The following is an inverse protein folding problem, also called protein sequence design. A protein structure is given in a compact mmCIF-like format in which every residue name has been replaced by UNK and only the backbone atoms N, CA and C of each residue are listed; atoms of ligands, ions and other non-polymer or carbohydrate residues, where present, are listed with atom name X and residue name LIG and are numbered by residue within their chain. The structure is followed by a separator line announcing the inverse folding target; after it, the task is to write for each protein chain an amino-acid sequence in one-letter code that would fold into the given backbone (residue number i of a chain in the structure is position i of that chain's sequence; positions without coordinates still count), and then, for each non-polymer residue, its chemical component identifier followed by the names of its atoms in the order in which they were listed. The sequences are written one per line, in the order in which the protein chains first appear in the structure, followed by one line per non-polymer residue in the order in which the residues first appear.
data_IF_510128916235
#
_entry.id   IF_510128916235
#
_cell.length_a   1.000
_cell.length_b   1.000
_cell.length_c   1.000
_cell.angle_alpha   90.00
_cell.angle_beta   90.00
_cell.angle_gamma   90.00
#
_symmetry.space_group_name_H-M   'P 1'
#
loop_
_entity.id
_entity.type
_entity.pdbx_description
1 polymer ?
#
# COMPACT_ATOMS: atom_id res chain seq x y z
N UNK A 1 34.64 -23.39 40.55
CA UNK A 1 34.27 -22.93 39.54
C UNK A 1 33.04 -21.85 39.63
N UNK A 2 32.80 -20.77 39.34
CA UNK A 2 31.79 -20.13 39.91
C UNK A 2 30.58 -19.52 38.98
N UNK A 3 29.78 -20.63 39.35
CA UNK A 3 28.59 -20.59 38.05
C UNK A 3 27.86 -19.16 38.51
N UNK A 4 27.69 -18.53 36.55
CA UNK A 4 27.30 -16.95 36.30
C UNK A 4 26.21 -17.21 37.24
N UNK A 5 25.22 -15.99 37.70
CA UNK A 5 24.36 -15.55 38.36
C UNK A 5 23.31 -16.48 37.77
N UNK A 6 22.77 -17.90 38.31
CA UNK A 6 21.65 -18.43 37.16
C UNK A 6 20.08 -18.30 38.03
N UNK A 7 19.58 -17.64 37.25
CA UNK A 7 18.34 -17.56 37.81
C UNK A 7 17.26 -18.26 37.36
N UNK A 8 16.37 -18.28 38.63
CA UNK A 8 14.96 -19.32 39.30
C UNK A 8 14.03 -18.84 38.04
N UNK A 9 13.08 -20.03 37.73
CA UNK A 9 12.14 -19.60 36.50
C UNK A 9 11.36 -18.43 36.78
N UNK A 10 10.81 -17.54 38.20
CA UNK A 10 9.96 -16.72 38.73
C UNK A 10 10.92 -15.27 38.59
N UNK A 11 12.37 -15.42 38.31
CA UNK A 11 12.74 -14.52 38.57
C UNK A 11 13.57 -13.95 37.32
N UNK A 12 13.12 -14.87 36.20
CA UNK A 12 13.26 -14.95 34.39
C UNK A 12 11.84 -14.11 34.39
N UNK A 13 10.97 -14.91 34.50
CA UNK A 13 9.68 -14.03 33.95
C UNK A 13 9.21 -12.68 34.41
N UNK A 14 9.83 -12.38 35.76
CA UNK A 14 9.55 -11.12 35.91
C UNK A 14 10.67 -9.95 34.88
N UNK A 15 11.89 -10.68 34.71
CA UNK A 15 12.90 -9.71 34.04
C UNK A 15 13.15 -9.70 32.47
N UNK A 16 12.08 -10.60 31.82
CA UNK A 16 11.55 -11.00 30.53
C UNK A 16 10.71 -10.64 29.96
N UNK A 17 9.41 -10.21 30.75
CA UNK A 17 8.18 -10.14 30.89
C UNK A 17 7.29 -11.25 30.12
N UNK A 18 8.18 -13.04 29.87
CA UNK A 18 7.17 -14.19 29.96
C UNK A 18 6.96 -14.77 30.83
N UNK A 19 5.65 -15.09 30.56
CA UNK A 19 5.10 -16.03 31.63
C UNK A 19 5.55 -17.30 32.06
N UNK A 20 5.93 -17.54 33.54
CA UNK A 20 5.72 -19.06 33.62
C UNK A 20 5.55 -20.06 32.96
N UNK A 21 4.54 -20.04 32.39
CA UNK A 21 3.50 -20.89 31.41
C UNK A 21 4.21 -20.66 30.44
N UNK A 22 4.34 -19.49 29.55
CA UNK A 22 5.11 -19.83 28.39
C UNK A 22 6.70 -20.50 28.22
N UNK A 23 7.78 -20.32 29.81
CA UNK A 23 8.48 -21.16 29.65
C UNK A 23 8.57 -22.42 29.36
N UNK A 24 7.65 -22.76 30.58
CA UNK A 24 7.57 -24.49 30.19
C UNK A 24 6.99 -25.19 29.09
N UNK A 25 6.17 -24.07 28.06
CA UNK A 25 6.16 -24.17 26.79
C UNK A 25 6.98 -24.20 25.57
N UNK A 26 7.94 -23.41 26.64
CA UNK A 26 9.46 -23.49 25.15
C UNK A 26 9.89 -24.67 25.75
N UNK A 27 10.07 -25.02 26.93
CA UNK A 27 10.85 -26.39 27.59
C UNK A 27 10.56 -27.52 26.86
N UNK A 28 9.15 -27.52 26.76
CA UNK A 28 8.19 -28.67 26.04
C UNK A 28 8.58 -29.10 24.59
N UNK A 29 8.12 -27.89 23.70
CA UNK A 29 8.92 -28.07 22.64
C UNK A 29 10.24 -27.97 22.44
N UNK A 30 11.11 -28.39 23.28
CA UNK A 30 12.41 -27.98 22.74
C UNK A 30 13.14 -26.67 22.89
N UNK A 31 12.25 -25.62 22.61
CA UNK A 31 12.69 -24.25 21.65
C UNK A 31 14.11 -23.77 23.02
N UNK A 32 13.83 -23.80 24.44
CA UNK A 32 14.64 -23.38 25.29
C UNK A 32 14.40 -24.10 26.80
N UNK A 33 15.36 -25.12 26.81
CA UNK A 33 15.77 -25.65 28.06
C UNK A 33 16.49 -24.85 29.12
N UNK A 34 16.38 -25.28 30.54
CA UNK A 34 16.90 -24.67 32.15
C UNK A 34 18.69 -25.30 31.84
N UNK A 35 19.79 -24.69 31.94
CA UNK A 35 20.65 -24.93 31.57
C UNK A 35 20.85 -25.76 33.20
N UNK A 36 20.07 -26.20 33.88
CA UNK A 36 20.50 -26.18 35.14
C UNK A 36 19.31 -26.67 36.19
N UNK A 37 19.22 -27.48 36.98
CA UNK A 37 18.33 -27.63 38.32
C UNK A 37 18.82 -27.37 39.53
N UNK A 38 18.07 -26.98 40.72
CA UNK A 38 18.40 -26.70 42.13
C UNK A 38 18.63 -28.46 42.79
N UNK A 39 19.15 -28.35 43.65
CA UNK A 39 19.02 -29.68 44.82
C UNK A 39 17.48 -29.77 45.04
N UNK A 40 16.63 -29.03 44.96
CA UNK A 40 15.43 -29.13 45.19
C UNK A 40 14.17 -29.33 43.92
N UNK A 41 15.06 -29.37 42.96
CA UNK A 41 14.40 -29.30 41.25
C UNK A 41 13.61 -28.29 40.89
N UNK A 42 14.34 -27.46 41.46
CA UNK A 42 13.66 -26.18 40.50
C UNK A 42 14.51 -25.97 39.84
N UNK A 43 14.03 -25.05 38.43
CA UNK A 43 14.77 -24.33 37.15
C UNK A 43 15.38 -23.44 37.24
N UNK A 44 17.08 -23.37 36.67
CA UNK A 44 18.03 -22.31 36.94
C UNK A 44 18.02 -22.04 35.22
N UNK A 45 18.19 -21.23 35.25
CA UNK A 45 18.66 -20.23 33.69
C UNK A 45 19.93 -19.24 33.76
N UNK A 46 20.69 -19.93 33.26
CA UNK A 46 22.21 -18.89 33.02
C UNK A 46 21.92 -17.90 32.42
N UNK A 47 22.72 -16.61 32.14
CA UNK A 47 22.56 -16.00 31.22
C UNK A 47 22.53 -16.15 29.56
N UNK A 48 23.02 -16.96 29.21
CA UNK A 48 22.50 -17.67 28.15
C UNK A 48 21.93 -18.09 27.64
N UNK A 49 21.09 -18.83 28.52
CA UNK A 49 19.36 -18.90 28.13
C UNK A 49 18.69 -17.90 27.92
N UNK A 50 19.07 -16.78 29.24
CA UNK A 50 18.05 -15.62 29.12
C UNK A 50 18.45 -14.88 27.59
N UNK A 51 19.91 -15.09 27.01
CA UNK A 51 19.80 -14.15 26.04
C UNK A 51 19.22 -15.48 24.33
N UNK A 52 19.85 -16.77 24.41
CA UNK A 52 18.31 -16.90 23.46
C UNK A 52 16.82 -16.97 23.95
N UNK A 53 16.36 -16.86 25.15
CA UNK A 53 15.34 -16.14 25.52
C UNK A 53 14.59 -14.82 24.46
N UNK A 54 15.75 -13.94 24.99
CA UNK A 54 15.45 -12.73 24.11
C UNK A 54 16.07 -13.29 22.61
N UNK A 55 16.52 -13.58 22.01
CA UNK A 55 16.17 -13.97 20.69
C UNK A 55 15.11 -14.64 20.31
N UNK A 56 14.85 -15.44 20.65
CA UNK A 56 13.10 -16.02 20.50
C UNK A 56 11.98 -15.19 20.82
N UNK A 57 12.33 -14.01 21.69
CA UNK A 57 11.09 -13.26 21.86
C UNK A 57 10.91 -12.04 20.43
N UNK A 58 12.04 -11.74 20.11
CA UNK A 58 12.88 -10.86 19.09
C UNK A 58 12.16 -11.89 17.64
N UNK A 59 12.47 -12.64 17.68
CA UNK A 59 12.08 -13.31 16.48
C UNK A 59 10.47 -13.15 16.30
N UNK A 60 10.01 -13.97 17.03
CA UNK A 60 8.46 -14.12 17.06
C UNK A 60 7.61 -12.92 17.39
N UNK A 61 8.55 -11.09 17.63
CA UNK A 61 7.66 -9.87 17.47
C UNK A 61 8.06 -9.85 15.73
N UNK A 62 8.70 -10.51 15.24
CA UNK A 62 8.94 -10.24 14.01
C UNK A 62 8.03 -10.90 12.43
N UNK A 63 7.37 -11.62 13.42
CA UNK A 63 6.18 -12.61 12.82
C UNK A 63 6.22 -14.41 12.70
N UNK A 64 7.90 -14.67 13.32
CA UNK A 64 8.37 -15.46 12.79
C UNK A 64 7.41 -16.60 14.12
N UNK A 65 7.30 -17.92 13.29
CA UNK A 65 6.15 -18.82 14.17
C UNK A 65 7.52 -19.56 14.98
N UNK A 66 7.05 -20.34 16.18
CA UNK A 66 8.10 -20.98 17.48
C UNK A 66 8.71 -21.72 16.10
N UNK A 67 8.02 -22.99 15.38
CA UNK A 67 8.93 -23.68 14.59
C UNK A 67 9.99 -23.26 13.71
N UNK A 68 9.77 -22.30 12.87
CA UNK A 68 10.87 -21.49 12.29
C UNK A 68 12.01 -20.93 13.14
N UNK A 69 11.20 -20.24 14.42
CA UNK A 69 12.64 -19.94 15.44
C UNK A 69 13.85 -21.08 15.87
N UNK A 70 12.55 -21.85 16.16
CA UNK A 70 13.57 -23.06 16.46
C UNK A 70 14.81 -23.87 15.57
N UNK A 71 14.42 -23.92 14.15
CA UNK A 71 14.88 -24.57 13.23
C UNK A 71 16.33 -23.01 12.59
N UNK A 72 15.94 -21.76 13.16
CA UNK A 72 16.97 -20.40 12.70
C UNK A 72 18.04 -20.99 14.23
N UNK A 73 17.31 -21.55 15.22
CA UNK A 73 18.31 -21.12 16.57
C UNK A 73 18.87 -22.49 16.49
N UNK A 74 19.01 -23.71 15.83
CA UNK A 74 19.67 -24.71 15.97
C UNK A 74 20.62 -24.85 14.99
N UNK A 75 21.61 -25.21 15.63
CA UNK A 75 23.22 -24.68 14.99
C UNK A 75 23.15 -25.81 13.52
N UNK A 76 23.47 -25.27 11.94
CA UNK A 76 23.59 -25.56 10.95
C UNK A 76 22.16 -25.95 10.38
N UNK A 77 21.21 -25.57 10.47
CA UNK A 77 19.63 -26.14 10.11
C UNK A 77 18.89 -25.07 8.72
N UNK A 78 19.52 -23.83 9.38
CA UNK A 78 18.31 -22.87 8.77
C UNK A 78 19.27 -21.59 8.85
N UNK A 79 19.52 -20.77 7.89
CA UNK A 79 20.18 -19.27 7.64
C UNK A 79 18.61 -18.73 8.03
N UNK A 80 19.07 -17.76 9.24
CA UNK A 80 18.31 -17.11 9.62
C UNK A 80 18.07 -15.52 8.70
N UNK A 81 18.76 -15.12 7.84
CA UNK A 81 18.81 -14.59 6.45
C UNK A 81 17.95 -14.63 5.28
N UNK A 82 17.71 -16.01 5.34
CA UNK A 82 17.23 -16.89 4.13
C UNK A 82 15.58 -17.09 5.05
N UNK A 83 15.27 -17.07 5.91
CA UNK A 83 14.00 -17.33 6.51
C UNK A 83 13.38 -15.82 7.10
N UNK A 84 14.14 -15.15 7.12
CA UNK A 84 13.56 -13.44 7.33
C UNK A 84 13.07 -12.90 5.71
N UNK A 85 14.19 -13.33 4.81
CA UNK A 85 13.92 -13.01 3.16
C UNK A 85 12.56 -13.26 2.60
N UNK A 86 12.59 -14.86 3.16
CA UNK A 86 11.00 -16.07 2.42
C UNK A 86 9.93 -14.81 3.08
N UNK A 87 10.12 -15.12 4.66
CA UNK A 87 8.68 -14.13 5.57
C UNK A 87 8.76 -12.82 4.98
N UNK A 88 9.48 -11.77 4.41
CA UNK A 88 9.72 -10.14 4.03
C UNK A 88 8.72 -10.84 2.65
N UNK A 89 9.41 -11.61 1.69
CA UNK A 89 8.55 -11.82 0.22
C UNK A 89 7.19 -12.48 0.24
N UNK A 90 7.07 -12.61 1.43
CA UNK A 90 5.35 -13.49 1.75
C UNK A 90 4.51 -12.13 2.41
N UNK A 91 5.09 -11.10 2.80
CA UNK A 91 4.23 -9.68 3.51
C UNK A 91 4.12 -9.14 2.40
N UNK A 92 5.23 -8.97 1.48
CA UNK A 92 5.08 -7.80 0.02
C UNK A 92 4.40 -8.83 -0.60
N UNK A 93 3.89 -10.11 -1.08
CA UNK A 93 3.16 -10.52 -1.74
C UNK A 93 1.71 -10.03 -1.48
N UNK A 94 1.56 -10.24 0.19
CA UNK A 94 -0.10 -9.98 0.90
C UNK A 94 0.02 -8.86 0.68
N UNK A 95 0.65 -8.00 0.65
CA UNK A 95 0.33 -6.69 0.49
C UNK A 95 -0.04 -6.01 -0.50
N UNK A 96 0.80 -6.71 -1.70
CA UNK A 96 0.05 -6.61 -3.03
C UNK A 96 -1.28 -6.90 -3.76
N UNK A 97 -1.61 -7.96 -2.88
CA UNK A 97 -3.48 -8.55 -2.84
C UNK A 97 -4.16 -7.62 -1.99
N UNK A 98 -3.92 -6.94 -1.01
CA UNK A 98 -4.59 -6.01 -0.31
C UNK A 98 -4.09 -4.92 -0.97
N UNK A 99 -3.32 -3.62 -1.66
CA UNK A 99 -3.51 -3.16 -1.76
C UNK A 99 -4.30 -3.01 -3.34
N UNK A 100 -4.25 -3.98 -3.94
CA UNK A 100 -5.47 -4.49 -5.60
C UNK A 100 -6.05 -4.20 -5.07
N UNK A 101 -7.20 -5.17 -3.78
CA UNK A 101 -8.30 -5.13 -3.51
C UNK A 101 -8.79 -3.76 -2.63
N UNK A 102 -8.04 -3.24 -2.10
CA UNK A 102 -8.31 -2.00 -1.81
C UNK A 102 -8.97 -0.76 -3.31
N UNK A 103 -8.08 -1.26 -4.27
CA UNK A 103 -8.35 -0.05 -5.22
C UNK A 103 -9.41 -0.68 -6.10
N UNK A 104 -9.86 -2.15 -5.94
CA UNK A 104 -11.19 -2.40 -6.92
C UNK A 104 -12.20 -1.71 -5.96
N UNK A 105 -12.34 -2.17 -4.51
CA UNK A 105 -13.39 -1.57 -3.32
C UNK A 105 -13.22 0.00 -3.92
N UNK A 106 -12.43 0.68 -3.83
CA UNK A 106 -12.59 1.96 -4.27
C UNK A 106 -12.56 2.44 -5.56
N UNK A 107 -12.34 1.72 -6.97
CA UNK A 107 -13.64 1.97 -7.90
C UNK A 107 -14.73 1.95 -7.94
N UNK A 108 -15.19 0.61 -7.53
CA UNK A 108 -16.69 -0.03 -7.20
C UNK A 108 -17.27 1.67 -6.41
N UNK A 109 -16.64 2.09 -5.38
CA UNK A 109 -17.02 3.05 -4.64
C UNK A 109 -17.62 4.43 -5.40
N UNK A 110 -17.03 4.94 -6.08
CA UNK A 110 -16.58 5.97 -6.80
C UNK A 110 -17.99 5.55 -7.92
N UNK A 111 -18.28 4.46 -8.74
CA UNK A 111 -19.03 4.21 -9.57
C UNK A 111 -20.76 4.17 -8.48
N UNK A 112 -20.71 4.05 -7.73
CA UNK A 112 -21.65 4.09 -6.65
C UNK A 112 -22.19 5.16 -6.10
N UNK A 113 -21.32 6.00 -6.11
CA UNK A 113 -21.18 7.19 -5.44
C UNK A 113 -21.81 8.39 -6.98
N UNK A 114 -21.55 7.98 -8.03
CA UNK A 114 -22.26 8.68 -9.28
C UNK A 114 -23.61 8.22 -9.54
N UNK A 115 -24.02 6.95 -9.18
CA UNK A 115 -25.56 6.83 -9.35
C UNK A 115 -26.52 7.52 -8.29
N UNK A 116 -27.17 8.55 -8.79
CA UNK A 116 -27.41 9.92 -7.91
C UNK A 116 -29.25 8.99 -7.90
N UNK A 117 -29.48 7.96 -8.05
CA UNK A 117 -30.81 6.84 -8.07
C UNK A 117 -30.12 6.27 -7.45
N UNK A 118 -30.57 5.55 -5.92
CA UNK A 118 -30.16 4.18 -5.72
C UNK A 118 -30.60 3.18 -6.09
N UNK A 119 -30.35 2.66 -7.25
CA UNK A 119 -30.50 1.46 -8.01
C UNK A 119 -29.71 0.65 -7.61
N UNK A 120 -29.90 -0.80 -7.63
CA UNK A 120 -29.28 -1.92 -6.81
C UNK A 120 -28.06 -2.23 -7.97
N UNK A 121 -26.52 -2.50 -7.07
CA UNK A 121 -25.59 -3.17 -7.50
C UNK A 121 -25.73 -3.90 -8.91
N UNK A 122 -25.34 -3.11 -10.28
CA UNK A 122 -25.72 -3.91 -11.24
C UNK A 122 -24.61 -4.49 -11.99
N UNK A 123 -24.85 -5.77 -12.96
CA UNK A 123 -24.05 -6.17 -13.28
C UNK A 123 -23.02 -5.35 -14.64
N UNK A 124 -23.59 -4.20 -14.62
CA UNK A 124 -22.66 -3.22 -15.18
C UNK A 124 -22.13 -2.69 -14.66
N UNK A 125 -22.38 -1.37 -13.71
CA UNK A 125 -21.56 -0.85 -12.26
C UNK A 125 -20.31 -1.67 -12.26
N UNK A 126 -20.48 -3.67 -11.95
CA UNK A 126 -19.38 -4.05 -11.47
C UNK A 126 -18.82 -4.33 -12.83
N UNK A 127 -19.01 -4.41 -13.77
CA UNK A 127 -18.40 -4.93 -14.98
C UNK A 127 -17.30 -3.30 -15.39
N UNK A 128 -18.13 -2.15 -14.90
CA UNK A 128 -17.87 -0.92 -15.34
C UNK A 128 -16.45 -0.59 -14.47
N UNK A 129 -16.46 -1.18 -12.93
CA UNK A 129 -15.69 -0.77 -12.03
C UNK A 129 -14.25 -2.06 -12.56
N UNK A 130 -14.71 -3.36 -12.37
CA UNK A 130 -13.72 -4.46 -13.09
C UNK A 130 -12.85 -3.51 -14.41
N UNK A 131 -13.47 -3.08 -15.53
CA UNK A 131 -13.18 -2.22 -16.59
C UNK A 131 -12.14 -1.42 -16.41
N UNK A 132 -12.52 -0.39 -15.36
CA UNK A 132 -11.70 0.92 -14.70
C UNK A 132 -10.09 0.02 -14.24
N UNK A 133 -10.29 -0.56 -13.51
CA UNK A 133 -9.46 -1.29 -12.75
C UNK A 133 -8.11 -1.85 -13.72
N UNK A 134 -8.63 -2.59 -14.57
CA UNK A 134 -7.62 -3.24 -15.92
C UNK A 134 -7.48 -2.07 -16.89
N UNK A 135 -7.84 -0.75 -17.18
CA UNK A 135 -7.48 -0.03 -17.78
C UNK A 135 -6.49 0.55 -16.82
N UNK A 136 -7.02 1.55 -15.69
CA UNK A 136 -5.41 2.12 -15.14
C UNK A 136 -4.46 1.14 -14.70
N UNK A 137 -4.61 0.29 -14.80
CA UNK A 137 -3.13 -0.72 -14.64
C UNK A 137 -2.23 -0.97 -16.09
N UNK A 138 -3.01 -0.57 -17.26
CA UNK A 138 -2.15 -0.38 -18.19
C UNK A 138 -1.20 0.42 -18.17
N UNK A 139 -1.67 1.65 -17.46
CA UNK A 139 -0.84 2.85 -17.90
C UNK A 139 -0.05 2.96 -16.43
N UNK A 140 -0.51 2.75 -15.30
CA UNK A 140 0.67 2.78 -13.75
C UNK A 140 0.57 1.86 -13.54
N UNK A 141 1.90 1.83 -12.72
CA UNK A 141 2.42 0.83 -11.58
C UNK A 141 1.34 0.76 -10.71
N UNK A 142 1.18 -0.12 -9.75
CA UNK A 142 0.62 -0.37 -8.23
C UNK A 142 1.09 1.19 -7.38
N UNK A 143 2.49 1.45 -7.48
CA UNK A 143 3.03 2.68 -6.58
C UNK A 143 2.58 3.66 -7.29
N UNK A 144 2.84 4.36 -8.49
CA UNK A 144 2.21 5.26 -9.10
C UNK A 144 0.84 5.47 -8.88
N UNK A 145 0.02 4.50 -9.04
CA UNK A 145 -1.63 4.63 -8.77
C UNK A 145 -1.70 4.86 -7.04
N UNK A 146 -1.33 4.21 -6.21
CA UNK A 146 -0.75 4.86 -4.95
C UNK A 146 -0.20 6.30 -4.90
N UNK A 147 0.66 6.81 -5.30
CA UNK A 147 0.88 8.17 -5.22
C UNK A 147 -0.02 8.93 -5.62
N UNK A 148 -0.50 8.70 -7.03
CA UNK A 148 -1.81 9.56 -7.24
C UNK A 148 -3.16 9.79 -6.05
N UNK A 149 -3.40 8.32 -5.82
CA UNK A 149 -4.44 8.45 -4.99
C UNK A 149 -4.34 9.22 -3.51
N UNK A 150 -3.03 9.08 -3.33
CA UNK A 150 -2.13 9.61 -1.91
C UNK A 150 -2.02 11.31 -2.30
N UNK A 151 -2.56 11.41 -3.20
CA UNK A 151 -2.27 12.89 -3.78
C UNK A 151 -3.47 13.57 -4.00
N UNK A 152 -4.31 13.12 -4.41
CA UNK A 152 -6.06 13.22 -4.72
C UNK A 152 -6.55 13.79 -3.23
N UNK A 153 -6.30 12.73 -1.74
CA UNK A 153 -6.95 12.56 -0.67
C UNK A 153 -6.12 13.93 0.13
N UNK A 154 -4.95 13.83 -0.25
CA UNK A 154 -4.18 15.27 0.50
C UNK A 154 -4.64 16.47 0.10
N UNK A 155 -4.89 16.91 -0.66
CA UNK A 155 -5.40 18.10 -1.82
C UNK A 155 -6.18 18.89 -1.71
N UNK A 156 -6.94 19.63 -1.79
CA UNK A 156 -8.23 20.31 -2.31
C UNK A 156 -8.13 20.06 -4.32
N UNK A 157 -9.51 20.15 -4.28
CA UNK A 157 -9.64 19.93 -5.65
C UNK A 157 -9.58 20.58 -6.75
N UNK A 158 -8.21 20.92 -7.38
CA UNK A 158 -8.07 21.96 -8.39
C UNK A 158 -8.01 21.90 -9.70
N UNK A 159 -8.74 19.98 -10.09
CA UNK A 159 -8.78 19.96 -11.33
C UNK A 159 -10.34 20.18 -11.84
N UNK A 160 -10.85 20.05 -11.38
CA UNK A 160 -12.68 20.24 -11.32
C UNK A 160 -13.25 21.76 -11.38
N UNK A 161 -12.44 22.35 -10.86
CA UNK A 161 -13.21 24.00 -10.87
C UNK A 161 -12.46 24.32 -12.73
N UNK A 162 -11.30 23.91 -13.05
CA UNK A 162 -10.36 24.37 -14.44
C UNK A 162 -11.41 23.62 -15.13
N UNK A 163 -11.51 22.65 -14.58
CA UNK A 163 -12.17 21.80 -15.87
C UNK A 163 -13.64 22.58 -16.66
N UNK A 164 -14.48 23.19 -15.22
CA UNK A 164 -15.85 23.99 -15.15
C UNK A 164 -15.43 25.30 -16.40
N UNK A 165 -14.02 26.00 -16.36
CA UNK A 165 -13.58 26.49 -16.63
C UNK A 165 -13.82 26.91 -18.14
N UNK A 166 -12.71 25.57 -18.15
CA UNK A 166 -12.51 25.52 -19.88
C UNK A 166 -14.11 24.57 -20.40
N UNK A 167 -14.92 24.17 -19.83
CA UNK A 167 -15.69 23.93 -20.56
C UNK A 167 -17.01 24.91 -20.68
N UNK A 168 -17.41 26.09 -19.84
CA UNK A 168 -17.80 26.98 -19.97
C UNK A 168 -17.40 28.06 -20.95
N UNK A 169 -15.72 28.30 -21.09
CA UNK A 169 -15.37 28.70 -22.23
C UNK A 169 -16.01 27.98 -23.84
N UNK A 170 -15.40 26.82 -23.67
CA UNK A 170 -16.64 25.93 -24.93
C UNK A 170 -17.74 26.37 -24.86
N UNK A 171 -18.57 26.58 -24.56
CA UNK A 171 -19.97 26.60 -24.26
C UNK A 171 -20.61 28.29 -25.18
N UNK A 172 -19.78 29.07 -23.98
CA UNK A 172 -19.73 30.79 -24.43
C UNK A 172 -18.70 30.44 -26.44
N UNK A 173 -18.51 29.68 -26.56
CA UNK A 173 -17.51 29.83 -28.04
C UNK A 173 -16.69 30.45 -27.98
N UNK A 174 -16.20 30.08 -27.22
CA UNK A 174 -14.16 31.33 -27.17
C UNK A 174 -13.45 30.52 -28.32
N UNK A 175 -12.82 31.27 -29.13
CA UNK A 175 -11.69 30.93 -29.68
C UNK A 175 -10.72 29.85 -29.00
N UNK A 176 -10.52 29.21 -29.58
CA UNK A 176 -9.28 28.26 -28.66
C UNK A 176 -7.72 29.15 -28.49
N UNK A 177 -7.35 30.04 -29.50
CA UNK A 177 -6.33 30.92 -29.28
C UNK A 177 -6.50 32.28 -28.68
N UNK A 178 -8.05 32.18 -27.76
CA UNK A 178 -7.77 33.16 -27.12
C UNK A 178 -6.80 33.62 -25.75
N UNK A 179 -6.64 34.45 -25.12
CA UNK A 179 -6.19 34.48 -24.03
C UNK A 179 -6.91 33.81 -22.91
N UNK A 180 -7.85 33.86 -22.93
CA UNK A 180 -8.96 33.45 -21.89
C UNK A 180 -8.58 31.75 -21.80
N UNK A 181 -9.08 31.38 -22.93
CA UNK A 181 -9.07 29.98 -23.24
C UNK A 181 -7.35 29.44 -22.65
N UNK A 182 -6.49 30.12 -23.11
CA UNK A 182 -5.30 29.47 -23.15
C UNK A 182 -4.52 29.79 -21.94
N UNK A 183 -5.07 30.56 -20.83
CA UNK A 183 -5.31 30.86 -19.48
C UNK A 183 -5.61 29.44 -18.62
N UNK A 184 -6.75 28.83 -19.01
CA UNK A 184 -8.00 28.00 -18.44
C UNK A 184 -6.76 27.16 -18.41
N UNK A 185 -6.12 26.61 -19.67
CA UNK A 185 -5.68 25.32 -20.41
C UNK A 185 -4.35 25.50 -19.40
N UNK A 186 -3.68 26.44 -19.32
CA UNK A 186 -2.36 26.29 -18.49
C UNK A 186 -2.94 26.11 -17.10
N UNK A 187 -3.71 26.69 -16.03
CA UNK A 187 -3.98 26.07 -15.08
C UNK A 187 -4.57 24.64 -15.10
N UNK A 188 -4.87 24.10 -16.28
CA UNK A 188 -5.31 22.72 -16.49
C UNK A 188 -3.92 22.16 -15.83
N UNK A 189 -2.86 22.56 -17.04
CA UNK A 189 -1.87 21.91 -17.15
C UNK A 189 -1.38 21.53 -15.67
N UNK A 190 -1.50 22.79 -14.76
CA UNK A 190 -0.56 23.08 -13.65
C UNK A 190 -1.30 22.40 -12.43
N UNK A 191 -2.76 22.09 -12.78
CA UNK A 191 -3.43 20.57 -11.88
C UNK A 191 -3.10 19.77 -11.96
N UNK A 192 -2.84 19.11 -12.98
CA UNK A 192 -2.80 17.72 -13.52
C UNK A 192 -1.11 17.44 -13.07
N UNK A 193 -0.25 18.30 -13.00
CA UNK A 193 1.28 18.23 -12.90
C UNK A 193 0.92 18.50 -11.37
N UNK A 194 0.47 19.24 -10.64
CA UNK A 194 -0.32 18.97 -9.00
C UNK A 194 -0.51 17.57 -8.63
N UNK A 195 -1.32 16.92 -9.79
CA UNK A 195 -2.26 15.69 -9.02
C UNK A 195 -1.12 14.75 -9.45
N UNK A 196 0.10 14.75 -10.18
CA UNK A 196 1.08 14.09 -10.74
C UNK A 196 1.75 14.44 -9.49
N UNK A 197 2.29 15.09 -8.64
CA UNK A 197 2.75 15.41 -7.44
C UNK A 197 4.30 16.31 -8.35
N UNK A 198 4.10 16.80 -9.67
CA UNK A 198 5.45 17.37 -10.11
C UNK A 198 6.62 16.42 -11.17
N UNK A 199 5.57 15.09 -11.05
CA UNK A 199 6.18 14.11 -11.89
C UNK A 199 6.47 14.24 -13.38
N UNK A 200 6.73 14.90 -14.11
CA UNK A 200 6.51 14.96 -15.41
C UNK A 200 6.00 13.69 -15.83
N UNK A 201 6.66 12.10 -16.07
CA UNK A 201 6.34 11.01 -16.88
C UNK A 201 5.01 10.51 -16.21
N UNK A 202 4.47 10.79 -14.73
CA UNK A 202 3.41 10.96 -14.20
C UNK A 202 2.36 11.78 -15.19
N UNK A 203 2.55 13.39 -15.12
CA UNK A 203 2.06 13.78 -15.78
C UNK A 203 1.22 13.36 -17.60
N UNK A 204 2.49 13.13 -17.83
CA UNK A 204 2.88 12.45 -19.84
C UNK A 204 1.42 11.24 -19.44
N UNK A 205 2.13 10.36 -19.17
CA UNK A 205 0.48 8.98 -18.32
C UNK A 205 -0.86 9.61 -18.43
N UNK A 206 -0.75 10.37 -17.66
CA UNK A 206 -2.02 10.84 -17.22
C UNK A 206 -3.36 11.52 -18.82
N UNK A 207 -2.37 12.17 -19.27
CA UNK A 207 -2.61 12.73 -20.63
C UNK A 207 -2.83 11.75 -22.17
N UNK A 208 -1.75 10.41 -22.15
CA UNK A 208 -1.85 9.55 -22.73
C UNK A 208 -2.54 9.09 -22.51
N UNK A 209 -3.26 8.28 -21.08
CA UNK A 209 -4.12 7.49 -20.74
C UNK A 209 -5.82 8.64 -21.04
N UNK A 210 -5.82 9.88 -20.36
CA UNK A 210 -6.97 10.26 -21.52
C UNK A 210 -7.12 10.51 -22.74
N UNK A 211 -6.07 10.81 -23.47
CA UNK A 211 -6.09 10.51 -25.18
C UNK A 211 -6.70 9.10 -25.65
N UNK A 212 -6.14 7.92 -25.20
CA UNK A 212 -5.94 6.85 -25.41
C UNK A 212 -7.96 6.37 -25.22
N UNK A 213 -8.15 6.37 -23.89
CA UNK A 213 -8.97 5.94 -23.32
C UNK A 213 -10.03 7.01 -23.38
N UNK A 214 -11.80 6.80 -24.09
CA UNK A 214 -12.79 7.23 -23.88
C UNK A 214 -13.30 7.62 -22.23
N UNK A 215 -13.64 6.10 -21.80
CA UNK A 215 -14.22 5.64 -20.86
C UNK A 215 -13.21 6.58 -19.48
N UNK A 216 -11.81 7.04 -19.62
CA UNK A 216 -11.22 7.59 -18.89
C UNK A 216 -11.75 9.09 -18.79
N UNK A 217 -11.95 9.30 -19.80
CA UNK A 217 -12.76 11.18 -20.05
C UNK A 217 -14.05 11.13 -19.47
N UNK A 218 -14.72 10.45 -19.88
CA UNK A 218 -16.03 10.25 -18.75
C UNK A 218 -16.12 10.30 -17.72
N UNK A 219 -15.10 8.99 -17.22
CA UNK A 219 -14.74 9.40 -15.17
C UNK A 219 -14.85 10.25 -14.83
N UNK A 220 -13.53 11.46 -15.78
CA UNK A 220 -13.28 12.67 -15.08
C UNK A 220 -14.13 13.61 -15.47
N UNK A 221 -15.45 13.66 -16.08
CA UNK A 221 -16.31 14.56 -16.66
C UNK A 221 -15.73 15.55 -17.69
N UNK A 222 -15.20 14.54 -18.48
CA UNK A 222 -14.56 15.50 -19.76
C UNK A 222 -15.66 14.66 -20.72
N UNK A 223 -15.92 15.63 -21.75
CA UNK A 223 -16.98 14.93 -22.76
C UNK A 223 -15.82 15.02 -24.01
N UNK A 224 -16.52 14.81 -25.01
CA UNK A 224 -15.43 13.86 -26.60
C UNK A 224 -15.59 15.82 -27.06
N UNK A 225 -16.33 16.87 -27.01
CA UNK A 225 -16.59 18.01 -27.46
C UNK A 225 -15.74 18.94 -26.34
N UNK A 226 -15.75 18.94 -25.43
CA UNK A 226 -14.58 19.36 -24.42
C UNK A 226 -12.99 18.82 -25.19
N UNK A 227 -13.08 17.63 -24.85
CA UNK A 227 -11.69 17.20 -25.20
C UNK A 227 -11.03 17.69 -26.83
N UNK A 228 -12.13 17.41 -27.53
CA UNK A 228 -11.52 18.57 -28.81
C UNK A 228 -10.80 19.56 -28.86
N UNK A 229 -11.87 20.55 -27.88
CA UNK A 229 -11.68 21.63 -27.43
C UNK A 229 -10.41 22.20 -27.01
N UNK A 230 -9.95 21.06 -26.43
CA UNK A 230 -8.96 20.87 -25.50
C UNK A 230 -7.26 20.97 -26.31
N UNK A 231 -8.18 19.95 -27.07
CA UNK A 231 -6.83 19.56 -28.18
C UNK A 231 -6.61 20.96 -29.12
N UNK A 232 -7.39 21.58 -29.65
CA UNK A 232 -7.54 22.51 -30.16
C UNK A 232 -6.78 24.18 -29.47
N UNK A 233 -6.82 24.23 -28.06
CA UNK A 233 -6.18 25.08 -27.39
C UNK A 233 -4.87 24.72 -27.11
N UNK A 234 -4.45 23.28 -26.63
CA UNK A 234 -3.05 23.25 -26.61
C UNK A 234 -2.62 23.31 -27.53
N UNK A 235 -2.75 23.88 -28.88
CA UNK A 235 -2.54 24.08 -30.64
C UNK A 235 -1.95 22.62 -30.71
N UNK A 236 -2.24 21.89 -31.87
CA UNK A 236 -1.91 20.98 -32.73
C UNK A 236 -0.55 20.88 -32.99
N UNK A 237 0.20 20.55 -32.23
CA UNK A 237 1.49 20.27 -32.00
C UNK A 237 1.91 18.63 -31.32
N UNK A 238 1.20 18.17 -30.82
CA UNK A 238 1.24 17.25 -30.48
C UNK A 238 0.64 15.69 -30.97
N UNK A 239 0.37 15.64 -32.90
CA UNK A 239 0.62 14.42 -33.17
C UNK A 239 1.77 13.98 -33.72
#
# INVERSE_FOLDING_TARGET
MTHPAALKVAAVARRTGVSVRTLHYYEEIGLLAPSGRTASGHRLYTPEDIERLQRIKSLQALGLSLAEIGDCLAEGRMDLRETVQRHLRRVEAEREVLERLERQLRALDRQLAGETNGDALTTETLLNALEQITMYDQYFTPAEQKRLEAHAASGEDVVTPVLAELEAARVAGLPPSSAEAQRSWQRFREAVESVAGGDAAMTKKIFELLHAEPKAREDHGISDELFAYLGSVAGGSEH
#
